data_IF_981542425838
#
_entry.id   IF_981542425838
#
_cell.length_a   1.000
_cell.length_b   1.000
_cell.length_c   1.000
_cell.angle_alpha   90.00
_cell.angle_beta   90.00
_cell.angle_gamma   90.00
#
_symmetry.space_group_name_H-M   'P 1'
#
loop_
_entity.id
_entity.type
_entity.pdbx_description
1 polymer ?
#
# COMPACT_ATOMS: atom_id res chain seq x y z
N UNK A 1 -4.58 34.01 -2.28
CA UNK A 1 -5.38 32.20 -2.01
C UNK A 1 -5.02 31.17 -1.94
N UNK A 2 -4.68 30.63 -1.74
CA UNK A 2 -4.01 29.38 -1.74
C UNK A 2 -4.83 28.11 -2.23
N UNK A 3 -3.65 27.70 -3.63
CA UNK A 3 -4.31 26.75 -4.74
C UNK A 3 -4.47 25.28 -3.82
N UNK A 4 -5.11 24.04 -4.46
CA UNK A 4 -5.41 23.33 -3.70
C UNK A 4 -4.02 22.40 -3.53
N UNK A 5 -3.19 22.43 -4.54
CA UNK A 5 -2.31 22.10 -4.34
C UNK A 5 -1.63 21.95 -3.39
N UNK A 6 -1.46 23.75 -3.07
CA UNK A 6 -0.90 24.49 -1.91
C UNK A 6 -1.25 23.62 -0.34
N UNK A 7 -2.82 23.30 -0.64
CA UNK A 7 -3.54 23.26 0.43
C UNK A 7 -2.96 21.42 0.88
N UNK A 8 -3.08 20.46 -0.41
CA UNK A 8 -2.06 19.48 -0.24
C UNK A 8 -1.18 18.93 0.27
N UNK A 9 -0.20 20.45 -0.01
CA UNK A 9 1.74 20.12 0.29
C UNK A 9 1.46 20.25 1.84
N UNK A 10 0.31 21.35 2.07
CA UNK A 10 0.66 21.82 3.14
C UNK A 10 0.01 21.03 4.64
N UNK A 11 -1.10 20.09 4.20
CA UNK A 11 -1.37 19.13 5.03
C UNK A 11 -0.37 18.13 4.96
N UNK A 12 -0.04 17.19 3.93
CA UNK A 12 1.48 16.19 3.74
C UNK A 12 2.50 16.45 4.71
N UNK A 13 2.77 17.81 5.11
CA UNK A 13 3.60 18.35 6.19
C UNK A 13 3.33 18.19 7.17
N UNK A 14 1.73 18.63 7.42
CA UNK A 14 1.01 18.39 9.19
C UNK A 14 1.08 16.75 9.07
N UNK A 15 0.51 16.21 8.44
CA UNK A 15 -0.06 14.81 8.54
C UNK A 15 2.27 13.88 8.57
N UNK A 16 3.40 14.52 7.82
CA UNK A 16 4.37 14.10 8.33
C UNK A 16 5.09 14.16 9.65
N UNK A 17 4.48 15.20 9.66
CA UNK A 17 5.27 15.90 11.39
C UNK A 17 4.58 14.97 12.18
N UNK A 18 3.02 14.70 12.49
CA UNK A 18 2.36 13.80 13.36
C UNK A 18 3.50 12.58 13.35
N UNK A 19 3.58 12.13 11.89
CA UNK A 19 4.15 10.45 12.08
C UNK A 19 5.23 10.78 12.60
N UNK A 20 6.39 11.46 12.32
CA UNK A 20 7.48 11.59 13.32
C UNK A 20 7.53 11.81 14.60
N UNK A 21 6.73 12.79 15.16
CA UNK A 21 6.55 12.67 16.75
C UNK A 21 6.12 11.17 17.51
N UNK A 22 5.71 10.27 16.22
CA UNK A 22 5.38 8.91 16.80
C UNK A 22 6.84 7.87 17.18
N UNK A 23 6.64 7.48 18.80
CA UNK A 23 7.38 6.81 18.88
C UNK A 23 7.52 5.23 18.38
N UNK A 24 8.73 4.26 18.29
CA UNK A 24 8.71 3.54 17.93
C UNK A 24 8.03 2.28 18.30
N UNK A 25 7.42 2.49 19.85
CA UNK A 25 6.72 1.56 20.14
C UNK A 25 5.01 1.96 19.55
N UNK A 26 4.80 3.38 19.77
CA UNK A 26 3.55 3.78 19.11
C UNK A 26 3.32 3.21 17.70
N UNK A 27 4.22 3.28 17.08
CA UNK A 27 4.29 3.15 15.42
C UNK A 27 4.01 1.27 15.55
N UNK A 28 4.97 0.86 16.07
CA UNK A 28 4.93 -0.71 16.21
C UNK A 28 3.23 -1.39 16.61
N UNK A 29 2.51 -0.97 17.81
CA UNK A 29 1.14 -0.52 18.42
C UNK A 29 0.37 -0.31 17.09
N UNK A 30 0.33 0.87 16.26
CA UNK A 30 -0.52 0.94 15.46
C UNK A 30 -0.70 0.02 14.61
N UNK A 31 0.73 -0.10 13.62
CA UNK A 31 0.54 -1.16 12.62
C UNK A 31 -0.02 -2.46 12.96
N UNK A 32 0.46 -2.60 14.43
CA UNK A 32 -0.24 -4.19 14.66
C UNK A 32 -1.74 -3.82 14.57
N UNK A 33 -1.58 -2.96 14.94
CA UNK A 33 -3.79 -2.44 15.11
C UNK A 33 -4.26 -2.76 14.09
N UNK A 34 -3.94 -1.52 13.12
CA UNK A 34 -4.31 -1.61 11.47
C UNK A 34 -4.39 -3.11 10.77
N UNK A 35 -3.08 -3.50 10.78
CA UNK A 35 -3.34 -4.99 10.59
C UNK A 35 -4.35 -6.22 11.00
N UNK A 36 -4.72 -5.73 12.39
CA UNK A 36 -5.41 -7.00 12.92
C UNK A 36 -7.05 -6.07 12.48
N UNK A 37 -7.47 -5.18 11.98
CA UNK A 37 -8.61 -4.50 11.26
C UNK A 37 -8.95 -5.25 10.42
N UNK A 38 -7.90 -5.01 9.28
CA UNK A 38 -7.90 -4.97 8.15
C UNK A 38 -8.36 -6.40 8.30
N UNK A 39 -7.61 -7.48 8.30
CA UNK A 39 -7.87 -8.75 8.45
C UNK A 39 -9.06 -9.02 9.11
N UNK A 40 -10.08 -8.14 9.44
CA UNK A 40 -11.09 -8.88 10.51
C UNK A 40 -12.20 -8.09 9.59
N UNK A 41 -11.56 -7.36 8.21
CA UNK A 41 -12.87 -6.95 7.48
C UNK A 41 -13.81 -7.98 6.55
N UNK A 42 -15.03 -8.30 6.19
CA UNK A 42 -15.70 -9.11 5.54
C UNK A 42 -14.97 -8.84 4.07
N UNK A 43 -14.72 -7.65 3.81
CA UNK A 43 -13.55 -7.16 2.37
C UNK A 43 -12.53 -8.44 2.25
N UNK A 44 -11.96 -8.52 3.73
CA UNK A 44 -10.35 -9.35 3.06
C UNK A 44 -11.20 -10.61 3.43
N UNK A 45 -12.13 -10.71 4.07
CA UNK A 45 -12.19 -12.32 4.65
C UNK A 45 -12.82 -13.24 2.90
N UNK A 46 -13.49 -12.32 2.32
CA UNK A 46 -14.23 -12.76 0.77
C UNK A 46 -13.22 -12.74 -0.36
N UNK A 47 -12.06 -11.82 -0.06
CA UNK A 47 -10.95 -12.13 -0.88
C UNK A 47 -10.08 -13.10 -1.25
N UNK A 48 -10.04 -13.20 -2.72
CA UNK A 48 -9.30 -14.72 -2.86
C UNK A 48 -7.91 -14.13 -3.50
N UNK A 49 -7.95 -13.17 -4.32
CA UNK A 49 -6.68 -12.58 -4.49
C UNK A 49 -6.26 -10.73 -4.05
N UNK A 50 -5.64 -10.57 -2.92
CA UNK A 50 -5.47 -9.57 -2.68
C UNK A 50 -4.16 -8.81 -2.94
N UNK A 51 -4.40 -7.41 -3.60
CA UNK A 51 -3.18 -6.39 -3.66
C UNK A 51 -2.69 -5.67 -2.40
N UNK A 52 -1.39 -5.57 -2.15
CA UNK A 52 -1.01 -4.98 -1.21
C UNK A 52 0.61 -4.33 -1.03
N UNK A 53 0.43 -3.13 -0.68
CA UNK A 53 1.67 -1.88 -1.19
C UNK A 53 2.50 -2.91 -0.14
N UNK A 54 4.09 -2.21 -0.05
CA UNK A 54 5.05 -2.64 0.48
C UNK A 54 5.58 -1.53 1.21
N UNK A 55 5.23 -1.63 2.89
CA UNK A 55 5.90 -0.35 3.38
C UNK A 55 7.08 -0.46 3.33
N UNK A 56 7.36 1.41 3.44
CA UNK A 56 8.97 1.73 3.68
C UNK A 56 8.63 3.16 4.17
N UNK A 57 9.86 3.08 4.48
CA UNK A 57 10.62 4.66 5.67
C UNK A 57 8.82 5.01 6.71
N UNK A 58 8.50 5.45 6.56
CA UNK A 58 7.64 5.75 7.83
C UNK A 58 6.00 5.15 7.09
N UNK A 59 6.14 5.01 6.33
CA UNK A 59 4.97 3.56 6.01
C UNK A 59 4.10 2.44 7.16
N UNK A 60 3.36 1.98 6.98
CA UNK A 60 3.04 1.31 8.00
C UNK A 60 3.92 -0.19 7.34
N UNK A 61 4.64 -1.04 8.09
CA UNK A 61 5.46 -1.96 7.93
C UNK A 61 4.29 -2.91 7.75
N UNK A 62 4.08 -3.33 6.13
CA UNK A 62 3.30 -4.42 5.81
C UNK A 62 3.99 -5.75 5.70
N UNK A 63 4.90 -5.99 6.23
CA UNK A 63 5.48 -7.73 5.84
C UNK A 63 4.66 -8.34 6.64
N UNK A 64 4.00 -7.83 8.14
CA UNK A 64 3.03 -9.07 8.70
C UNK A 64 2.23 -9.18 7.89
N UNK A 65 1.24 -8.58 7.33
CA UNK A 65 -0.02 -8.25 6.64
C UNK A 65 0.25 -9.16 5.14
N UNK A 66 1.45 -8.65 4.48
CA UNK A 66 1.91 -10.22 3.75
C UNK A 66 2.25 -11.43 3.69
N UNK A 67 2.87 -11.85 4.97
CA UNK A 67 2.62 -13.05 5.43
C UNK A 67 1.76 -13.39 5.53
N UNK A 68 0.55 -12.82 6.35
CA UNK A 68 -0.97 -12.96 6.97
C UNK A 68 -1.76 -13.94 5.65
N UNK A 69 -1.45 -12.71 4.86
CA UNK A 69 -2.23 -13.05 3.18
C UNK A 69 -1.96 -14.34 2.83
N UNK A 70 -0.49 -15.00 2.59
CA UNK A 70 0.01 -15.89 2.39
C UNK A 70 -0.16 -16.85 2.77
N UNK A 71 -0.55 -17.03 4.34
CA UNK A 71 -0.89 -17.78 5.58
C UNK A 71 -2.28 -18.14 5.10
N UNK A 72 -2.82 -17.43 4.85
CA UNK A 72 -4.29 -17.67 4.69
C UNK A 72 -4.94 -17.74 3.39
N UNK A 73 -3.81 -18.42 2.76
CA UNK A 73 -4.21 -19.05 1.35
C UNK A 73 -4.38 -18.00 0.75
N UNK A 74 -4.34 -17.18 0.59
CA UNK A 74 -4.72 -15.69 -0.73
C UNK A 74 -3.70 -15.96 -1.61
N UNK A 75 -4.30 -15.67 -2.92
CA UNK A 75 -3.29 -14.41 -3.89
C UNK A 75 -2.79 -13.88 -3.43
N UNK A 76 -1.65 -13.10 -3.42
CA UNK A 76 -1.08 -11.85 -2.94
C UNK A 76 -0.12 -11.59 -4.18
N UNK A 77 -0.72 -10.20 -4.74
CA UNK A 77 -0.07 -9.05 -5.57
C UNK A 77 0.77 -7.92 -5.01
N UNK A 78 1.96 -7.54 -5.05
CA UNK A 78 2.17 -6.64 -4.61
C UNK A 78 2.92 -5.32 -5.98
N UNK A 79 2.53 -4.52 -5.29
CA UNK A 79 3.43 -3.39 -6.81
C UNK A 79 4.62 -3.80 -7.39
N UNK A 80 4.49 -3.37 -8.92
CA UNK A 80 5.70 -3.73 -9.83
C UNK A 80 5.18 -2.52 -10.45
N UNK A 81 6.43 -1.52 -10.57
CA UNK A 81 6.85 -0.39 -11.55
C UNK A 81 7.22 -1.40 -13.19
N UNK A 82 6.31 -0.90 -13.53
CA UNK A 82 6.35 -1.47 -15.24
C UNK A 82 6.63 -0.46 -16.43
N UNK A 83 7.04 1.08 -15.76
CA UNK A 83 6.92 2.37 -16.64
C UNK A 83 7.57 3.28 -15.59
N UNK A 84 7.52 4.26 -16.43
CA UNK A 84 7.45 5.88 -15.55
C UNK A 84 6.31 6.14 -14.99
N UNK A 85 5.90 6.45 -13.36
CA UNK A 85 4.82 6.30 -13.34
C UNK A 85 3.17 5.54 -13.39
N UNK A 86 4.05 3.98 -13.91
CA UNK A 86 3.05 3.41 -13.96
C UNK A 86 3.42 2.25 -13.12
N UNK A 87 2.78 1.52 -12.50
CA UNK A 87 2.22 0.15 -11.64
C UNK A 87 1.34 -0.61 -11.91
N UNK A 88 1.65 -2.01 -11.81
CA UNK A 88 1.01 -3.12 -11.88
C UNK A 88 0.81 -3.88 -10.72
N UNK A 89 -0.08 -5.31 -10.71
CA UNK A 89 0.41 -6.04 -9.35
C UNK A 89 0.89 -6.92 -10.03
N UNK A 90 2.35 -7.55 -9.45
CA UNK A 90 3.21 -8.71 -9.57
C UNK A 90 2.84 -9.31 -8.64
N UNK A 91 2.52 -10.93 -8.96
CA UNK A 91 2.05 -12.45 -7.84
C UNK A 91 3.46 -12.29 -7.19
N UNK A 92 2.94 -12.57 -6.10
CA UNK A 92 4.26 -12.77 -5.30
C UNK A 92 3.87 -13.82 -4.28
N UNK A 93 4.44 -15.57 -4.56
CA UNK A 93 3.82 -16.54 -3.97
C UNK A 93 4.97 -16.68 -2.13
N UNK A 94 6.34 -16.13 -2.30
CA UNK A 94 7.27 -16.42 -1.77
C UNK A 94 7.88 -14.92 -1.46
N UNK A 95 7.97 -14.08 -0.22
CA UNK A 95 8.82 -13.26 0.45
C UNK A 95 10.44 -12.87 0.14
N UNK A 96 10.94 -13.94 -0.02
CA UNK A 96 12.35 -14.15 -0.09
C UNK A 96 12.35 -13.58 -1.65
N UNK A 97 11.56 -13.51 -2.50
CA UNK A 97 12.12 -13.23 -3.97
C UNK A 97 12.02 -12.06 -4.14
N UNK A 98 11.61 -11.19 -3.28
CA UNK A 98 11.51 -9.60 -3.42
C UNK A 98 13.01 -8.69 -3.56
N UNK A 99 12.82 -8.14 -4.64
CA UNK A 99 14.51 -7.59 -4.20
C UNK A 99 14.40 -6.09 -4.72
N UNK A 100 14.96 -4.99 -4.36
CA UNK A 100 15.14 -3.35 -4.30
C UNK A 100 14.50 -3.39 -6.10
N UNK A 101 13.70 -2.52 -5.88
CA UNK A 101 12.86 -1.93 -7.13
C UNK A 101 13.09 -0.38 -6.93
N UNK A 102 12.09 0.27 -7.90
CA UNK A 102 12.02 1.74 -7.57
C UNK A 102 11.87 2.67 -6.67
N UNK A 103 12.49 3.75 -6.15
CA UNK A 103 12.67 4.37 -4.72
C UNK A 103 13.22 3.24 -3.86
N UNK A 104 14.18 1.95 -4.27
CA UNK A 104 14.44 1.57 -3.14
C UNK A 104 12.75 0.68 -2.59
N UNK A 105 11.97 0.32 -3.01
CA UNK A 105 10.56 -0.20 -2.39
C UNK A 105 10.74 -2.15 -2.82
N UNK A 106 10.97 -2.73 -2.32
CA UNK A 106 10.72 -4.03 -2.56
C UNK A 106 9.99 -4.50 -3.42
N UNK A 107 10.43 -4.95 -4.68
CA UNK A 107 9.04 -5.17 -5.66
C UNK A 107 9.44 -7.15 -5.88
N UNK A 108 8.51 -7.66 -6.66
CA UNK A 108 8.74 -8.94 -7.12
C UNK A 108 9.79 -8.62 -8.33
N UNK A 109 10.26 -10.14 -9.26
CA UNK A 109 11.38 -10.01 -10.24
C UNK A 109 10.15 -9.29 -11.27
N UNK A 110 10.74 -9.03 -11.95
CA UNK A 110 10.09 -8.59 -13.53
C UNK A 110 9.66 -8.78 -14.03
N UNK A 111 9.88 -10.12 -14.07
CA UNK A 111 9.30 -11.72 -14.96
C UNK A 111 8.22 -12.54 -13.64
N UNK A 112 7.63 -11.86 -13.23
CA UNK A 112 6.56 -12.30 -12.42
C UNK A 112 5.53 -12.06 -12.54
N UNK A 113 4.46 -12.82 -12.76
CA UNK A 113 3.47 -12.82 -13.49
C UNK A 113 2.44 -11.72 -12.52
N UNK A 114 1.91 -11.15 -14.11
CA UNK A 114 1.55 -9.64 -13.52
C UNK A 114 -0.35 -10.27 -13.32
N UNK A 115 -1.13 -9.87 -12.46
CA UNK A 115 -2.42 -9.93 -11.95
C UNK A 115 -2.71 -8.87 -12.24
N UNK A 116 -3.79 -9.12 -13.49
CA UNK A 116 -5.15 -8.03 -14.05
C UNK A 116 -5.54 -7.37 -12.54
N UNK A 117 -5.82 -6.18 -12.95
CA UNK A 117 -6.53 -5.29 -12.26
C UNK A 117 -8.16 -5.50 -12.00
N UNK A 118 -8.70 -6.52 -13.01
CA UNK A 118 -10.01 -7.12 -12.80
C UNK A 118 -10.16 -8.38 -12.12
N UNK A 119 -8.85 -8.74 -11.85
CA UNK A 119 -8.88 -10.28 -10.49
C UNK A 119 -8.43 -9.92 -9.50
N UNK A 120 -8.06 -8.43 -8.97
CA UNK A 120 -8.08 -8.02 -7.30
C UNK A 120 -9.21 -7.91 -7.01
N UNK A 121 -9.47 -9.18 -5.67
CA UNK A 121 -10.93 -8.48 -5.33
C UNK A 121 -10.77 -7.50 -4.11
N UNK A 122 -9.51 -7.36 -3.59
CA UNK A 122 -9.15 -5.94 -2.62
C UNK A 122 -7.60 -5.72 -2.81
N UNK A 123 -7.83 -3.93 -2.85
CA UNK A 123 -6.25 -3.25 -2.89
C UNK A 123 -6.35 -2.98 -1.72
N UNK A 124 -5.46 -3.07 -1.17
CA UNK A 124 -5.21 -2.33 0.13
C UNK A 124 -3.58 -1.39 -0.14
N UNK A 125 -3.82 0.29 -0.08
CA UNK A 125 -3.11 1.08 -0.49
C UNK A 125 -2.65 2.26 0.71
N UNK A 126 -1.42 2.90 -0.21
CA UNK A 126 -0.64 3.21 1.16
C UNK A 126 -1.37 4.83 1.43
N UNK A 127 -1.45 6.07 1.88
CA UNK A 127 -1.82 6.96 2.21
C UNK A 127 -1.26 8.07 3.10
N UNK A 128 -1.04 9.45 3.01
CA UNK A 128 -0.60 10.26 3.51
C UNK A 128 -1.83 10.63 4.30
N UNK A 129 -2.72 10.25 4.41
CA UNK A 129 -3.64 10.93 4.94
C UNK A 129 -5.45 9.78 4.38
N UNK A 130 -6.13 10.48 5.66
CA UNK A 130 -7.43 9.29 5.07
C UNK A 130 -8.51 10.34 5.54
N UNK A 131 -10.11 10.57 5.38
CA UNK A 131 -10.99 10.93 5.86
C UNK A 131 -11.88 10.19 6.33
N UNK A 132 -13.10 10.47 6.85
CA UNK A 132 -13.74 9.05 7.36
C UNK A 132 -14.59 8.97 6.17
N UNK A 133 -15.31 10.12 5.36
CA UNK A 133 -15.92 9.76 4.37
C UNK A 133 -15.17 8.66 3.08
N UNK A 134 -14.00 8.50 2.78
CA UNK A 134 -13.26 7.90 2.22
C UNK A 134 -11.79 8.13 1.32
N UNK A 135 -11.57 9.93 1.37
CA UNK A 135 -11.37 10.32 0.82
C UNK A 135 -9.60 10.26 1.05
N UNK A 136 -8.79 9.88 0.40
CA UNK A 136 -7.32 9.29 0.24
C UNK A 136 -6.26 10.75 -0.07
N UNK A 137 -5.49 10.75 0.49
CA UNK A 137 -4.47 12.23 0.14
C UNK A 137 -3.21 10.97 0.36
N UNK A 138 -3.07 11.05 -1.25
CA UNK A 138 -1.63 10.99 -1.65
C UNK A 138 -0.32 10.90 -1.35
N UNK A 139 0.90 10.53 -1.57
CA UNK A 139 2.31 11.21 -1.65
C UNK A 139 2.43 12.20 -2.62
N UNK A 140 2.24 12.27 -3.67
CA UNK A 140 2.37 13.37 -4.21
C UNK A 140 2.45 12.25 -5.66
N UNK A 141 2.97 11.37 -6.13
CA UNK A 141 3.38 10.43 -7.24
C UNK A 141 2.13 10.40 -7.99
N UNK A 142 1.04 10.38 -7.52
CA UNK A 142 0.10 9.56 -8.42
C UNK A 142 0.07 8.17 -8.93
N UNK A 143 0.81 7.13 -8.60
CA UNK A 143 0.93 6.14 -8.77
C UNK A 143 -0.37 5.22 -8.55
N UNK A 144 -0.71 5.35 -7.01
CA UNK A 144 -2.48 4.88 -6.69
C UNK A 144 -3.65 5.04 -7.53
N UNK A 145 -3.34 6.35 -7.63
CA UNK A 145 -4.43 7.05 -8.37
C UNK A 145 -5.09 6.84 -9.53
N UNK A 146 -3.61 6.49 -10.15
CA UNK A 146 -3.39 6.08 -12.71
C UNK A 146 -4.12 5.07 -11.83
N UNK A 147 -3.39 3.93 -11.14
CA UNK A 147 -3.54 1.99 -10.65
C UNK A 147 -5.07 1.84 -10.74
N UNK A 148 -5.50 2.76 -9.56
CA UNK A 148 -7.03 2.29 -9.15
C UNK A 148 -8.06 3.22 -10.20
N UNK A 149 -7.39 4.44 -10.79
CA UNK A 149 -8.44 4.95 -12.04
C UNK A 149 -8.84 3.79 -13.25
N UNK A 150 -8.00 2.53 -13.16
CA UNK A 150 -8.06 1.79 -14.22
C UNK A 150 -9.10 0.48 -13.69
N UNK A 151 -9.74 0.46 -12.82
CA UNK A 151 -10.78 -0.31 -12.37
C UNK A 151 -12.27 -0.42 -12.67
#
# INVERSE_FOLDING_TARGET
METIQQQKAALRRRLAAREQAMTRRERELSDRAIIYHVTRTEEYRRARTVFAFVGRGREIDTMPLLRQILADGKRLCVPLCTGKGIMEGGQVRDLSILRPGAYGIPEPPADAPEVARADIDLSIVPCAGASPEGWRLGRGGGYYDRFLARY
#
